data_IF_723166476907
#
_entry.id   IF_723166476907
#
_cell.length_a   1.000
_cell.length_b   1.000
_cell.length_c   1.000
_cell.angle_alpha   90.00
_cell.angle_beta   90.00
_cell.angle_gamma   90.00
#
_symmetry.space_group_name_H-M   'P 1'
#
loop_
_entity.id
_entity.type
_entity.pdbx_description
1 polymer ?
#
# COMPACT_ATOMS: atom_id res chain seq x y z
N UNK A 1 -9.94 2.96 3.53
CA UNK A 1 -8.59 2.96 4.42
C UNK A 1 -8.54 1.92 5.39
N UNK A 2 -7.61 1.42 5.32
CA UNK A 2 -7.13 0.01 6.07
C UNK A 2 -5.88 0.70 7.16
N UNK A 3 -5.94 1.27 8.50
CA UNK A 3 -4.35 1.99 8.78
C UNK A 3 -3.74 1.01 9.04
N UNK A 4 -4.45 0.07 9.79
CA UNK A 4 -3.59 -1.20 10.38
C UNK A 4 -3.12 -1.91 9.57
N UNK A 5 -3.44 -2.54 8.52
CA UNK A 5 -2.78 -3.42 6.81
C UNK A 5 -1.57 -2.60 6.32
N UNK A 6 -2.22 -1.11 6.20
CA UNK A 6 -1.14 -0.71 5.26
C UNK A 6 -0.23 -0.35 6.22
N UNK A 7 0.52 0.28 7.85
CA UNK A 7 0.81 0.35 8.76
C UNK A 7 1.96 -1.09 9.24
N UNK A 8 1.31 -2.12 9.21
CA UNK A 8 1.85 -3.72 9.07
C UNK A 8 2.16 -4.10 8.14
N UNK A 9 1.77 -3.47 6.61
CA UNK A 9 3.02 -3.91 5.70
C UNK A 9 3.91 -2.82 5.72
N UNK A 10 3.86 -1.65 5.87
CA UNK A 10 5.27 -0.43 5.61
C UNK A 10 6.41 -0.96 6.43
N UNK A 11 5.87 -1.14 7.62
CA UNK A 11 6.58 -1.94 8.78
C UNK A 11 7.55 -3.66 8.60
N UNK A 12 6.58 -3.98 7.70
CA UNK A 12 6.75 -5.67 7.20
C UNK A 12 8.26 -5.26 6.64
N UNK A 13 7.94 -4.83 5.65
CA UNK A 13 8.79 -4.43 4.28
C UNK A 13 9.98 -3.98 4.40
N UNK A 14 9.60 -2.82 5.63
CA UNK A 14 11.01 -2.13 6.24
C UNK A 14 10.71 -0.72 4.89
N UNK A 15 10.00 -0.76 4.50
CA UNK A 15 10.01 0.81 3.28
C UNK A 15 8.28 0.94 2.61
N UNK A 16 8.64 2.27 2.34
CA UNK A 16 6.73 2.69 2.19
C UNK A 16 6.47 2.26 0.75
N UNK A 17 5.31 1.38 0.50
CA UNK A 17 4.97 1.33 -0.98
C UNK A 17 4.23 2.59 -1.57
N UNK A 18 3.95 3.77 -0.75
CA UNK A 18 3.32 4.87 -1.38
C UNK A 18 4.21 5.85 -1.57
N UNK A 19 4.02 6.25 -2.53
CA UNK A 19 4.92 7.48 -3.30
C UNK A 19 4.59 8.65 -2.58
N UNK A 20 5.89 9.70 -2.24
CA UNK A 20 6.30 11.05 -1.81
C UNK A 20 6.81 11.94 -2.45
N UNK A 21 6.46 12.58 -2.40
CA UNK A 21 6.97 13.98 -3.53
C UNK A 21 7.28 14.97 -2.22
N UNK A 22 8.40 15.36 -1.87
CA UNK A 22 8.88 16.02 -0.60
C UNK A 22 8.80 18.04 -1.31
N UNK A 23 8.70 17.74 -2.66
CA UNK A 23 8.87 19.50 -3.28
C UNK A 23 7.40 20.13 -3.47
N UNK A 24 5.96 19.07 -2.96
CA UNK A 24 4.98 19.18 -3.35
C UNK A 24 4.03 19.76 -1.82
N UNK A 25 3.73 20.91 -0.89
CA UNK A 25 3.61 21.41 -0.15
C UNK A 25 1.95 21.85 -0.43
N UNK A 26 0.74 20.80 0.28
CA UNK A 26 -0.42 21.61 0.58
C UNK A 26 -0.67 22.29 1.50
N UNK A 27 -1.14 23.78 1.33
CA UNK A 27 -1.21 24.17 2.46
C UNK A 27 -2.93 24.60 2.63
N UNK A 28 -3.58 24.53 3.59
CA UNK A 28 -4.72 25.02 3.60
C UNK A 28 -4.91 25.91 5.26
N UNK A 29 -6.95 26.72 4.96
CA UNK A 29 -6.32 27.95 5.60
C UNK A 29 -6.71 27.92 7.77
N UNK A 30 -6.61 25.98 7.87
CA UNK A 30 -6.98 25.87 9.05
C UNK A 30 -5.94 24.93 9.70
N UNK A 31 -5.48 24.20 8.69
CA UNK A 31 -3.96 23.69 8.98
C UNK A 31 -2.94 22.72 7.76
N UNK A 32 -1.97 23.09 8.47
CA UNK A 32 -0.79 22.27 7.29
C UNK A 32 -1.00 21.08 7.55
N UNK A 33 -0.96 19.87 6.25
CA UNK A 33 -1.44 18.58 6.38
C UNK A 33 -0.27 17.66 6.12
N UNK A 34 0.67 16.87 6.68
CA UNK A 34 1.78 15.77 5.86
C UNK A 34 2.26 14.74 6.67
N UNK A 35 2.65 13.94 5.22
CA UNK A 35 2.67 12.62 5.19
C UNK A 35 3.89 11.70 4.94
N UNK A 36 3.48 10.84 5.81
CA UNK A 36 4.50 9.13 5.82
C UNK A 36 6.01 9.70 5.45
N UNK A 37 6.34 9.25 6.75
CA UNK A 37 8.00 9.07 6.82
C UNK A 37 8.59 7.38 6.84
N UNK A 38 7.78 6.63 6.65
CA UNK A 38 7.61 5.09 6.50
C UNK A 38 6.29 4.58 7.51
N UNK A 39 5.41 5.80 7.78
CA UNK A 39 4.20 5.81 7.74
C UNK A 39 3.24 6.28 9.00
N UNK A 40 3.55 6.74 10.02
CA UNK A 40 3.30 7.39 11.30
C UNK A 40 2.47 8.57 10.22
N UNK A 41 1.42 8.92 10.20
CA UNK A 41 0.68 9.76 8.72
C UNK A 41 0.04 10.95 9.67
N UNK A 42 -0.33 12.13 9.66
CA UNK A 42 -1.77 12.24 9.24
C UNK A 42 -1.58 12.97 8.07
N UNK A 43 -2.76 12.37 7.14
CA UNK A 43 -3.53 12.55 5.61
C UNK A 43 -4.57 13.38 5.65
N UNK A 44 -4.45 14.94 4.49
CA UNK A 44 -6.16 15.10 4.46
C UNK A 44 -6.29 16.11 3.27
N UNK A 45 -6.69 15.89 2.16
CA UNK A 45 -7.38 14.99 1.84
C UNK A 45 -7.28 14.44 0.33
N UNK A 46 -7.75 13.55 -0.45
CA UNK A 46 -7.89 12.99 -1.61
C UNK A 46 -7.14 12.02 -2.45
N UNK A 47 -6.34 11.14 -1.33
CA UNK A 47 -5.74 10.00 -1.91
C UNK A 47 -6.11 8.57 -1.24
N UNK A 48 -6.47 8.33 -2.27
CA UNK A 48 -6.78 6.88 -2.65
C UNK A 48 -5.37 6.29 -2.60
N UNK A 49 -4.94 5.44 -1.67
CA UNK A 49 -3.83 4.55 -1.38
C UNK A 49 -3.68 3.53 -2.79
N UNK A 50 -5.31 2.99 -2.95
CA UNK A 50 -5.05 2.26 -4.25
C UNK A 50 -4.82 2.06 -5.04
N UNK A 51 -3.90 3.41 -5.20
CA UNK A 51 -3.34 3.93 -6.75
C UNK A 51 -2.36 2.85 -7.52
N UNK A 52 -2.36 2.86 -8.88
CA UNK A 52 -1.80 1.68 -9.24
C UNK A 52 -0.59 2.09 -9.00
N UNK A 53 0.50 3.23 -9.31
CA UNK A 53 1.88 3.58 -9.32
C UNK A 53 2.49 2.76 -7.42
N UNK A 54 1.51 2.93 -6.15
CA UNK A 54 1.94 2.91 -4.85
C UNK A 54 1.55 0.93 -4.93
N UNK A 55 1.21 0.35 -5.72
CA UNK A 55 0.31 -0.67 -5.60
C UNK A 55 1.32 -1.31 -6.44
N UNK A 56 2.07 -1.07 -7.79
CA UNK A 56 3.32 -1.75 -8.09
C UNK A 56 4.23 -2.10 -7.04
N UNK A 57 4.92 -1.43 -6.28
CA UNK A 57 5.80 -1.19 -5.25
C UNK A 57 5.59 -2.34 -4.51
N UNK A 58 4.21 -2.88 -3.78
CA UNK A 58 3.86 -3.61 -2.69
C UNK A 58 4.00 -5.05 -3.59
N UNK A 59 3.23 -5.01 -4.69
CA UNK A 59 3.30 -5.70 -5.74
C UNK A 59 4.86 -6.71 -6.06
N UNK A 60 5.39 -5.99 -6.35
CA UNK A 60 6.79 -6.13 -6.51
C UNK A 60 7.75 -6.86 -5.88
N UNK A 61 7.49 -5.99 -4.78
CA UNK A 61 8.21 -6.50 -3.18
C UNK A 61 7.71 -8.34 -2.63
N UNK A 62 7.07 -8.22 -3.00
CA UNK A 62 6.19 -10.10 -2.71
C UNK A 62 6.66 -10.84 -3.41
N UNK A 63 6.67 -10.42 -4.69
CA UNK A 63 7.71 -11.51 -5.87
C UNK A 63 8.86 -11.63 -5.44
N UNK A 64 9.69 -10.92 -4.98
CA UNK A 64 11.16 -10.92 -4.51
C UNK A 64 10.77 -12.06 -3.08
N UNK A 65 9.67 -12.14 -2.40
CA UNK A 65 9.72 -13.50 -1.18
C UNK A 65 9.25 -14.76 -1.92
N UNK A 66 10.29 -15.17 -1.88
CA UNK A 66 10.48 -16.96 -2.35
C UNK A 66 8.95 -17.39 -1.40
N UNK A 67 8.77 -17.63 -0.05
CA UNK A 67 7.61 -17.66 0.85
C UNK A 67 6.36 -16.92 0.89
N UNK A 68 5.84 -16.10 -0.41
CA UNK A 68 5.07 -15.57 -0.81
C UNK A 68 4.46 -15.74 -1.83
N UNK A 69 5.12 -17.16 -3.15
CA UNK A 69 5.17 -16.92 -4.43
C UNK A 69 3.69 -17.40 -4.38
N UNK A 70 2.81 -18.82 -3.85
CA UNK A 70 1.80 -19.39 -4.07
C UNK A 70 0.44 -18.27 -3.57
N UNK A 71 1.00 -16.92 -2.94
CA UNK A 71 0.32 -16.33 -2.37
C UNK A 71 -0.07 -14.96 -3.93
N UNK A 72 0.87 -14.69 -4.26
CA UNK A 72 1.16 -13.78 -5.61
C UNK A 72 0.72 -14.52 -6.69
N UNK A 73 0.77 -15.62 -7.31
CA UNK A 73 0.31 -16.29 -8.33
C UNK A 73 -1.14 -16.26 -8.35
N UNK A 74 -1.82 -15.90 -6.95
CA UNK A 74 -2.84 -15.56 -7.25
C UNK A 74 -3.50 -14.18 -7.49
N UNK A 75 -2.64 -13.64 -8.11
CA UNK A 75 -3.21 -12.26 -8.84
C UNK A 75 -2.07 -12.21 -9.43
N UNK A 76 -2.66 -11.35 -10.77
CA UNK A 76 -1.61 -10.98 -11.81
C UNK A 76 -1.63 -9.84 -11.92
N UNK A 77 -0.68 -9.00 -12.11
CA UNK A 77 -0.27 -7.18 -12.52
C UNK A 77 -1.13 -6.37 -13.69
N UNK A 78 -2.04 -7.10 -14.17
CA UNK A 78 -2.97 -6.49 -15.01
C UNK A 78 -4.29 -6.52 -14.48
N UNK A 79 -4.68 -6.72 -13.72
CA UNK A 79 -5.86 -7.17 -12.25
C UNK A 79 -5.63 -6.03 -11.83
N UNK A 80 -4.39 -5.00 -11.75
CA UNK A 80 -4.11 -3.86 -10.77
C UNK A 80 -4.39 -2.55 -11.93
N UNK A 81 -4.57 -2.67 -12.86
CA UNK A 81 -4.87 -1.37 -14.22
C UNK A 81 -5.92 -0.55 -13.95
N UNK A 82 -5.69 0.63 -14.02
CA UNK A 82 -7.04 1.53 -14.13
C UNK A 82 -9.11 1.14 -15.22
N UNK A 83 -9.45 0.39 -13.90
CA UNK A 83 -10.64 0.00 -14.05
C UNK A 83 -11.16 0.03 -12.58
N UNK A 84 -12.72 0.51 -12.40
CA UNK A 84 -13.09 0.68 -11.16
C UNK A 84 -13.10 -1.16 -10.40
N UNK A 85 -12.37 -1.46 -10.97
CA UNK A 85 -12.12 -3.26 -10.57
C UNK A 85 -10.71 -3.57 -9.98
N UNK A 86 -10.13 -2.80 -10.72
CA UNK A 86 -8.43 -2.51 -10.22
C UNK A 86 -8.37 -1.89 -8.72
N UNK A 87 -9.14 -1.36 -8.34
CA UNK A 87 -9.19 -0.58 -7.01
C UNK A 87 -9.76 -1.55 -5.73
N UNK A 88 -10.43 -3.19 -6.29
CA UNK A 88 -10.98 -3.56 -5.78
C UNK A 88 -10.26 -4.58 -5.23
N UNK A 89 -9.20 -5.03 -6.71
CA UNK A 89 -8.16 -6.35 -6.68
C UNK A 89 -6.81 -5.67 -6.08
N UNK A 90 -6.08 -4.71 -5.76
CA UNK A 90 -5.41 -3.56 -5.21
C UNK A 90 -5.92 -4.07 -3.93
N UNK A 91 -7.08 -3.84 -2.91
CA UNK A 91 -7.49 -4.12 -1.80
C UNK A 91 -7.42 -5.68 -1.28
N UNK A 92 -8.04 -6.22 -2.35
CA UNK A 92 -7.84 -7.69 -1.74
C UNK A 92 -6.71 -8.60 -1.58
N UNK A 93 -5.56 -7.89 -2.65
CA UNK A 93 -4.55 -8.31 -2.64
C UNK A 93 -3.57 -7.52 -1.42
N UNK A 94 -3.48 -6.50 -0.98
CA UNK A 94 -3.23 -5.97 0.40
C UNK A 94 -3.82 -6.32 1.41
N UNK A 95 -5.27 -6.70 1.64
CA UNK A 95 -5.81 -8.08 2.55
C UNK A 95 -5.03 -9.29 2.88
N UNK A 96 -4.73 -10.04 1.72
CA UNK A 96 -4.54 -11.17 1.79
C UNK A 96 -2.92 -11.24 2.02
N UNK A 97 -2.27 -10.39 1.79
CA UNK A 97 -0.92 -10.32 2.01
C UNK A 97 -1.00 -9.97 3.66
N UNK A 98 -1.60 -9.13 4.05
CA UNK A 98 -1.91 -8.78 5.47
C UNK A 98 -1.92 -10.16 6.47
N UNK A 99 -2.89 -11.00 6.26
CA UNK A 99 -3.25 -11.77 6.82
C UNK A 99 -2.37 -13.19 7.05
N UNK A 100 -2.14 -13.22 5.64
CA UNK A 100 -0.95 -14.20 5.42
C UNK A 100 0.12 -13.52 6.19
N UNK A 101 0.91 -12.54 6.19
CA UNK A 101 2.24 -12.28 7.05
C UNK A 101 1.74 -12.02 8.34
N UNK A 102 0.53 -11.58 8.93
CA UNK A 102 0.17 -11.59 10.12
C UNK A 102 0.09 -13.02 11.22
N UNK A 103 -0.47 -14.28 10.47
CA UNK A 103 -0.21 -15.70 10.30
C UNK A 103 0.84 -16.33 10.91
N UNK A 104 1.85 -15.75 10.26
CA UNK A 104 3.32 -16.16 10.46
C UNK A 104 4.03 -15.53 11.34
N UNK A 105 3.81 -14.62 11.84
CA UNK A 105 4.36 -13.43 13.07
C UNK A 105 4.27 -14.04 14.76
N UNK A 106 2.70 -15.43 14.40
CA UNK A 106 2.08 -15.62 15.93
C UNK A 106 3.05 -16.68 16.03
#
# INVERSE_FOLDING_TARGET
MNEERDRFLTEYMGWCWHDYDPDKPLNTYSLEAYVCKKCKGFILGNNDFSVEEDFGKLFVWAEEQDYLTELVRGFEGKDFTDSAQGSLYRNEFADALYEFLKSRNT
#
